data_IF_651336992831
#
_entry.id   IF_651336992831
#
_cell.length_a   1.000
_cell.length_b   1.000
_cell.length_c   1.000
_cell.angle_alpha   90.00
_cell.angle_beta   90.00
_cell.angle_gamma   90.00
#
_symmetry.space_group_name_H-M   'P 1'
#
loop_
_entity.id
_entity.type
_entity.pdbx_description
1 polymer ?
#
# COMPACT_ATOMS: atom_id res chain seq x y z
N UNK A 1 -20.93 23.59 -15.83
CA UNK A 1 -20.13 24.71 -14.57
C UNK A 1 -19.58 23.66 -13.82
N UNK A 2 -17.80 23.83 -13.90
CA UNK A 2 -17.46 22.53 -13.07
C UNK A 2 -17.41 23.28 -11.20
N UNK A 3 -17.52 21.59 -10.78
CA UNK A 3 -17.63 21.63 -9.54
C UNK A 3 -16.41 22.13 -8.47
N UNK A 4 -16.34 23.11 -7.90
CA UNK A 4 -15.50 23.66 -7.09
C UNK A 4 -15.20 22.34 -6.51
N UNK A 5 -14.49 21.36 -5.85
CA UNK A 5 -14.31 20.72 -4.72
C UNK A 5 -13.40 21.41 -3.54
N UNK A 6 -14.26 21.77 -2.95
CA UNK A 6 -13.33 22.27 -1.32
C UNK A 6 -13.14 21.56 -1.00
N UNK A 7 -11.67 20.88 -1.01
CA UNK A 7 -10.93 20.15 0.20
C UNK A 7 -10.31 20.08 1.29
N UNK A 8 -11.82 20.20 2.06
CA UNK A 8 -11.74 20.73 3.28
C UNK A 8 -11.05 19.60 4.73
N UNK A 9 -9.72 19.72 4.81
CA UNK A 9 -8.91 18.68 5.51
C UNK A 9 -10.13 18.37 7.16
N UNK A 10 -10.43 17.08 6.90
CA UNK A 10 -11.33 16.64 8.26
C UNK A 10 -10.43 16.57 9.41
N UNK A 11 -10.93 17.66 10.36
CA UNK A 11 -10.68 17.38 11.55
C UNK A 11 -10.60 16.40 12.61
N UNK A 12 -11.41 15.13 12.00
CA UNK A 12 -12.24 14.04 12.46
C UNK A 12 -11.40 13.05 12.64
N UNK A 13 -10.31 12.89 13.53
CA UNK A 13 -9.42 11.63 13.30
C UNK A 13 -10.06 10.30 12.87
N UNK A 14 -11.51 10.54 13.58
CA UNK A 14 -12.16 8.88 13.10
C UNK A 14 -12.40 8.82 11.36
N UNK A 15 -12.76 10.08 11.02
CA UNK A 15 -12.86 9.61 9.40
C UNK A 15 -11.87 9.56 8.62
N UNK A 16 -10.77 9.20 9.15
CA UNK A 16 -9.22 8.30 8.71
C UNK A 16 -8.73 7.46 9.62
N UNK A 17 -9.23 7.48 11.13
CA UNK A 17 -8.66 6.36 11.66
C UNK A 17 -9.25 5.18 12.13
N UNK A 18 -10.78 5.74 12.01
CA UNK A 18 -11.89 4.65 12.50
C UNK A 18 -12.24 3.46 11.11
N UNK A 19 -11.55 3.69 10.16
CA UNK A 19 -11.86 2.64 9.02
C UNK A 19 -11.11 1.36 9.76
N UNK A 20 -10.98 0.27 10.36
CA UNK A 20 -10.53 -0.64 10.89
C UNK A 20 -9.61 -1.19 9.34
N UNK A 21 -8.65 -0.55 8.89
CA UNK A 21 -7.36 -1.19 7.77
C UNK A 21 -7.91 -2.76 7.97
N UNK A 22 -8.70 -3.18 7.42
CA UNK A 22 -8.71 -5.28 8.06
C UNK A 22 -7.71 -6.04 7.76
N UNK A 23 -6.53 -5.15 6.77
CA UNK A 23 -5.65 -5.66 6.51
C UNK A 23 -4.14 -6.52 7.21
N UNK A 24 -4.09 -5.38 8.44
CA UNK A 24 -2.91 -5.50 9.63
C UNK A 24 -2.63 -6.85 10.51
N UNK A 25 -3.83 -7.02 10.47
CA UNK A 25 -3.96 -8.51 11.59
C UNK A 25 -3.34 -9.62 10.97
N UNK A 26 -3.22 -9.80 9.89
CA UNK A 26 -2.39 -10.67 9.66
C UNK A 26 -0.81 -10.56 9.90
N UNK A 27 -0.95 -11.41 10.83
CA UNK A 27 0.86 -11.27 11.53
C UNK A 27 1.91 -12.51 10.19
N UNK A 28 0.99 -12.95 9.53
CA UNK A 28 2.04 -13.84 8.32
C UNK A 28 3.08 -13.04 7.55
N UNK A 29 2.64 -11.87 6.76
CA UNK A 29 3.38 -11.19 5.74
C UNK A 29 4.56 -10.64 6.53
N UNK A 30 4.77 -10.57 7.98
CA UNK A 30 6.19 -10.17 8.89
C UNK A 30 7.52 -11.32 8.34
N UNK A 31 6.54 -12.03 8.23
CA UNK A 31 7.64 -13.56 7.82
C UNK A 31 7.55 -14.22 6.31
N UNK A 32 7.10 -13.34 5.64
CA UNK A 32 6.64 -13.62 4.24
C UNK A 32 8.10 -13.47 3.69
N UNK A 33 8.74 -14.05 3.20
CA UNK A 33 10.42 -14.30 2.51
C UNK A 33 10.81 -13.60 1.73
N UNK A 34 9.17 -13.75 0.24
CA UNK A 34 9.53 -12.80 -0.96
C UNK A 34 9.19 -11.47 -1.00
N UNK A 35 8.77 -10.93 0.84
CA UNK A 35 8.15 -9.49 0.41
C UNK A 35 8.99 -9.15 1.03
N UNK A 36 9.97 -9.90 2.15
CA UNK A 36 11.10 -9.16 3.04
C UNK A 36 12.47 -8.87 2.27
N UNK A 37 12.89 -9.90 1.07
CA UNK A 37 14.35 -10.14 0.23
C UNK A 37 13.69 -8.84 -0.99
N UNK A 38 12.13 -8.84 -1.50
CA UNK A 38 12.14 -7.21 -2.30
C UNK A 38 12.18 -5.72 -1.21
N UNK A 39 11.53 -5.92 -0.03
CA UNK A 39 12.06 -4.78 0.67
C UNK A 39 13.47 -4.78 0.99
N UNK A 40 14.33 -5.67 1.10
CA UNK A 40 15.85 -5.41 1.24
C UNK A 40 16.57 -4.97 -0.08
N UNK A 41 15.75 -5.79 -1.03
CA UNK A 41 16.57 -5.25 -2.23
C UNK A 41 16.36 -3.66 -2.75
N UNK A 42 15.39 -3.23 -2.44
CA UNK A 42 14.81 -2.07 -2.72
C UNK A 42 15.74 -1.09 -1.75
N UNK A 43 15.83 -1.59 -1.02
CA UNK A 43 16.31 -0.27 0.25
C UNK A 43 17.92 -1.00 0.31
N UNK A 44 18.70 -1.71 -0.12
CA UNK A 44 19.93 -2.17 0.17
C UNK A 44 20.73 -1.04 -0.07
N UNK A 45 21.61 -0.51 0.49
CA UNK A 45 22.54 -0.03 0.49
C UNK A 45 21.64 1.71 0.89
N UNK A 46 20.65 2.06 1.26
CA UNK A 46 19.99 3.53 1.48
C UNK A 46 19.75 3.57 2.84
N UNK A 47 20.92 4.66 3.42
CA UNK A 47 20.93 4.92 4.88
C UNK A 47 19.75 5.90 5.56
N UNK A 48 18.79 6.39 4.81
CA UNK A 48 17.88 7.57 5.22
C UNK A 48 16.89 7.24 4.48
N UNK A 49 15.48 6.94 5.55
CA UNK A 49 14.26 6.74 5.80
C UNK A 49 13.26 7.01 4.56
N UNK A 50 13.30 8.21 4.30
CA UNK A 50 12.96 9.25 3.50
C UNK A 50 13.55 8.68 1.74
N UNK A 51 13.95 8.19 1.65
CA UNK A 51 15.14 7.52 0.53
C UNK A 51 14.42 6.10 0.27
N UNK A 52 14.52 5.64 1.63
CA UNK A 52 13.68 3.95 1.70
C UNK A 52 12.22 4.32 1.27
N UNK A 53 11.45 5.10 1.66
CA UNK A 53 10.11 4.83 1.73
C UNK A 53 9.75 5.46 -0.05
N UNK A 54 10.60 6.20 -0.56
CA UNK A 54 10.59 6.69 -2.02
C UNK A 54 10.55 5.54 -2.85
N UNK A 55 12.01 5.08 -2.42
CA UNK A 55 12.22 3.63 -3.59
C UNK A 55 11.33 2.44 -3.17
N UNK A 56 10.57 3.02 -2.09
CA UNK A 56 9.50 1.44 -2.10
C UNK A 56 8.33 1.73 -2.93
N UNK A 57 8.12 3.09 -2.58
CA UNK A 57 6.41 3.68 -3.70
C UNK A 57 6.78 3.69 -4.93
N UNK A 58 8.21 4.03 -5.36
CA UNK A 58 8.32 3.92 -7.05
C UNK A 58 8.47 2.76 -7.27
N UNK A 59 8.77 1.35 -6.70
CA UNK A 59 8.69 0.26 -6.89
C UNK A 59 7.21 0.05 -7.09
N UNK A 60 6.49 0.22 -6.27
CA UNK A 60 5.09 -0.03 -5.93
C UNK A 60 4.18 0.35 -7.01
N UNK A 61 4.18 1.86 -7.43
CA UNK A 61 4.06 2.56 -8.53
C UNK A 61 4.06 2.13 -10.05
N UNK A 62 4.93 0.27 -10.10
CA UNK A 62 5.42 -0.12 -11.06
C UNK A 62 5.41 -1.68 -11.03
N UNK A 63 4.80 -2.16 -9.55
CA UNK A 63 4.91 -3.26 -9.69
C UNK A 63 3.24 -4.11 -10.37
N UNK A 64 2.53 -3.48 -10.63
CA UNK A 64 1.38 -3.88 -10.68
C UNK A 64 0.38 -3.09 -12.05
N UNK A 65 -0.50 -3.45 -12.79
CA UNK A 65 -1.12 -3.04 -13.85
C UNK A 65 -2.30 -2.56 -12.75
N UNK A 66 -2.62 -0.66 -12.82
CA UNK A 66 -3.91 -0.42 -12.46
C UNK A 66 -5.18 -0.60 -13.12
N UNK A 67 -5.88 -1.46 -12.09
CA UNK A 67 -7.28 -1.74 -12.53
C UNK A 67 -7.48 -2.96 -11.90
N UNK A 68 -8.95 -3.48 -11.68
CA UNK A 68 -9.13 -4.71 -11.20
C UNK A 68 -8.88 -6.24 -11.64
N UNK A 69 -8.48 -7.06 -11.32
CA UNK A 69 -9.45 -6.88 -9.58
C UNK A 69 -8.65 -6.54 -8.59
N UNK A 70 -8.93 -6.21 -7.71
CA UNK A 70 -8.17 -5.32 -6.42
C UNK A 70 -8.53 -6.59 -5.07
N UNK A 71 -7.36 -6.86 -4.80
CA UNK A 71 -7.52 -7.64 -3.89
C UNK A 71 -7.50 -7.09 -2.62
N UNK A 72 -7.47 -5.82 -2.57
CA UNK A 72 -7.37 -5.10 -1.03
C UNK A 72 -8.79 -4.93 -0.75
N UNK A 73 -9.39 -4.70 -1.94
CA UNK A 73 -11.09 -4.04 -1.89
C UNK A 73 -12.16 -5.61 -2.00
N UNK A 74 -11.24 -6.70 -1.92
CA UNK A 74 -11.67 -7.97 -1.98
C UNK A 74 -11.66 -8.75 -0.58
N UNK A 75 -10.88 -7.45 0.83
CA UNK A 75 -10.66 -7.60 1.82
C UNK A 75 -9.16 -9.07 2.28
N UNK A 76 -8.79 -8.98 0.85
CA UNK A 76 -7.07 -9.72 0.65
C UNK A 76 -5.80 -9.76 1.82
N UNK A 77 -5.36 -11.08 2.01
CA UNK A 77 -3.96 -10.74 2.62
C UNK A 77 -2.96 -9.81 2.39
N UNK A 78 -2.23 -9.26 2.80
CA UNK A 78 -0.82 -8.54 2.25
C UNK A 78 -0.25 -9.44 1.39
N UNK A 79 0.00 -10.86 1.81
CA UNK A 79 0.36 -11.44 0.83
C UNK A 79 -0.07 -11.65 -0.69
N UNK A 80 -1.47 -11.85 -0.13
CA UNK A 80 -2.39 -11.66 -2.06
C UNK A 80 -2.16 -10.57 -2.38
N UNK A 81 -2.33 -9.30 -1.82
CA UNK A 81 -2.12 -8.38 -2.40
C UNK A 81 -0.41 -8.04 -3.12
N UNK A 82 0.55 -8.51 -2.40
CA UNK A 82 1.87 -8.70 -3.14
C UNK A 82 1.98 -9.76 -4.26
N UNK A 83 1.42 -10.77 -4.48
CA UNK A 83 1.36 -11.78 -5.45
C UNK A 83 0.44 -11.41 -6.34
N UNK A 84 -0.51 -10.17 -6.40
CA UNK A 84 -1.34 -9.58 -7.56
C UNK A 84 -0.52 -9.40 -8.68
N UNK A 85 -0.83 -9.34 -9.59
CA UNK A 85 -0.46 -9.00 -11.16
C UNK A 85 -1.40 -7.39 -11.54
N UNK A 86 -2.69 -7.53 -10.65
CA UNK A 86 -3.38 -6.31 -11.03
C UNK A 86 -3.66 -5.48 -9.25
N UNK A 87 -4.06 -4.26 -9.49
CA UNK A 87 -5.13 -3.50 -8.36
C UNK A 87 -4.68 -1.99 -8.11
N UNK A 88 -5.77 -1.75 -7.62
CA UNK A 88 -6.02 0.13 -7.33
C UNK A 88 -5.63 0.35 -6.00
N UNK A 89 -5.37 1.87 -6.19
CA UNK A 89 -4.96 3.03 -5.19
C UNK A 89 -4.97 1.97 -3.35
N UNK A 90 -6.10 1.02 -3.23
CA UNK A 90 -5.87 0.81 -1.76
C UNK A 90 -5.14 -0.57 -1.75
N UNK A 91 -5.00 -1.25 -2.70
CA UNK A 91 -3.73 -1.89 -2.70
C UNK A 91 -2.10 -1.17 -2.94
N UNK A 92 -2.34 -0.55 -3.24
CA UNK A 92 -1.11 0.38 -3.14
C UNK A 92 -0.71 0.66 -2.34
N UNK A 93 -1.49 1.50 -1.29
CA UNK A 93 -1.75 2.18 0.11
C UNK A 93 -1.12 1.20 1.05
N UNK A 94 -1.47 -0.02 1.49
CA UNK A 94 -1.16 -1.14 2.01
C UNK A 94 0.34 -1.38 1.50
N UNK A 95 0.98 -1.35 0.44
CA UNK A 95 2.29 -1.92 0.27
C UNK A 95 3.33 -1.16 0.54
N UNK A 96 3.03 0.22 0.55
CA UNK A 96 3.86 1.28 0.56
C UNK A 96 3.80 1.83 2.33
#
# INVERSE_FOLDING_TARGET
VPQIYDFVESRNPSDYLNSNIVHWDDADWKNYQPLINKVNEITSGINNDFEKAKAIANWVRNSKLYGEPSPANEGKSVIEIFNSNTGVCMDAAILT
#
